data_IF_526288968587
#
_entry.id   IF_526288968587
#
_cell.length_a   1.000
_cell.length_b   1.000
_cell.length_c   1.000
_cell.angle_alpha   90.00
_cell.angle_beta   90.00
_cell.angle_gamma   90.00
#
_symmetry.space_group_name_H-M   'P 1'
#
loop_
_entity.id
_entity.type
_entity.pdbx_description
1 polymer ?
#
# COMPACT_ATOMS: atom_id res chain seq x y z
N UNK A 1 -10.26 2.64 -17.86
CA UNK A 1 -10.13 3.36 -16.61
C UNK A 1 -8.96 3.64 -16.04
N UNK A 2 -8.11 5.08 -15.79
CA UNK A 2 -6.92 5.13 -15.54
C UNK A 2 -6.75 5.06 -14.39
N UNK A 3 -5.74 5.06 -13.38
CA UNK A 3 -5.22 5.24 -12.13
C UNK A 3 -4.00 5.27 -11.81
N UNK A 4 -3.67 6.21 -10.53
CA UNK A 4 -2.59 6.53 -10.29
C UNK A 4 -2.38 5.94 -8.68
N UNK A 5 -0.92 5.40 -8.19
CA UNK A 5 -0.81 5.42 -7.20
C UNK A 5 0.06 6.45 -5.80
N UNK A 6 -0.16 6.50 -4.98
CA UNK A 6 0.31 7.55 -4.18
C UNK A 6 0.51 7.20 -2.77
N UNK A 7 1.79 7.53 -2.16
CA UNK A 7 2.11 7.36 -0.89
C UNK A 7 2.63 8.77 -0.15
N UNK A 8 2.98 8.53 1.04
CA UNK A 8 3.64 10.49 1.82
C UNK A 8 5.06 10.82 1.14
N UNK A 9 5.62 9.77 -0.17
CA UNK A 9 6.58 10.81 -0.91
C UNK A 9 5.89 11.45 -1.78
N UNK A 10 4.67 11.38 -2.31
CA UNK A 10 4.10 12.30 -3.28
C UNK A 10 4.05 13.93 -2.23
N UNK A 11 3.76 13.75 -1.54
CA UNK A 11 3.42 14.67 -0.68
C UNK A 11 2.13 15.07 -0.40
N UNK A 12 1.51 16.41 -0.42
CA UNK A 12 0.32 16.72 -0.08
C UNK A 12 0.07 16.83 -1.63
N UNK A 13 -1.34 16.53 -1.77
CA UNK A 13 -1.99 15.94 -3.34
C UNK A 13 -3.13 16.81 -3.72
N UNK A 14 -3.23 17.35 -4.35
CA UNK A 14 -4.46 18.01 -4.92
C UNK A 14 -5.53 17.23 -5.89
N UNK A 15 -6.29 16.34 -5.20
CA UNK A 15 -6.65 15.20 -6.03
C UNK A 15 -8.32 15.67 -6.59
N UNK A 16 -8.50 17.62 -6.50
CA UNK A 16 -9.18 17.65 -7.50
C UNK A 16 -8.87 17.75 -8.76
N UNK A 17 -7.57 18.38 -9.18
CA UNK A 17 -6.39 18.44 -10.30
C UNK A 17 -6.72 16.81 -11.05
N UNK A 18 -6.43 16.04 -9.94
CA UNK A 18 -6.39 14.39 -10.17
C UNK A 18 -7.71 13.97 -11.13
N UNK A 19 -8.71 14.44 -10.44
CA UNK A 19 -9.90 13.50 -10.91
C UNK A 19 -9.96 14.82 -12.41
N UNK A 20 -9.67 16.03 -12.60
CA UNK A 20 -9.80 16.97 -13.45
C UNK A 20 -9.13 16.54 -14.77
N UNK A 21 -7.66 16.08 -14.34
CA UNK A 21 -6.90 15.41 -15.64
C UNK A 21 -7.21 14.05 -16.25
N UNK A 22 -8.43 13.30 -15.80
CA UNK A 22 -8.88 11.92 -16.11
C UNK A 22 -9.19 10.77 -15.59
N UNK A 23 -7.69 11.32 -14.42
CA UNK A 23 -7.86 9.66 -13.42
C UNK A 23 -8.98 9.44 -12.50
N UNK A 24 -9.10 7.99 -12.48
CA UNK A 24 -10.59 7.69 -12.25
C UNK A 24 -10.23 6.71 -10.74
N UNK A 25 -9.19 6.48 -10.57
CA UNK A 25 -9.20 5.67 -9.08
C UNK A 25 -7.63 5.41 -8.81
N UNK A 26 -7.14 5.76 -7.43
CA UNK A 26 -6.50 5.77 -6.85
C UNK A 26 -5.92 5.03 -6.08
N UNK A 27 -4.40 4.19 -5.83
CA UNK A 27 -4.55 3.04 -4.93
C UNK A 27 -3.65 3.79 -3.92
N UNK A 28 -3.79 3.62 -2.79
CA UNK A 28 -3.41 4.26 -1.75
C UNK A 28 -1.93 3.64 -0.63
N UNK A 29 -0.95 3.88 -0.48
CA UNK A 29 -0.19 3.38 0.66
C UNK A 29 -0.67 3.47 1.67
N UNK A 30 -1.03 2.25 2.61
CA UNK A 30 -1.51 2.42 3.73
C UNK A 30 -0.38 2.29 4.96
N UNK A 31 0.83 1.75 4.39
CA UNK A 31 2.15 1.47 4.85
C UNK A 31 3.26 0.42 4.38
N UNK A 32 4.04 -0.01 5.18
CA UNK A 32 5.21 -0.89 5.20
C UNK A 32 5.48 -1.42 6.28
N UNK A 33 6.27 -2.62 6.02
CA UNK A 33 6.74 -3.28 6.65
C UNK A 33 6.17 -3.92 7.92
N UNK A 34 6.75 -3.47 9.34
CA UNK A 34 6.24 -4.27 10.22
C UNK A 34 5.23 -3.28 11.52
N UNK A 35 4.50 -2.26 10.64
CA UNK A 35 3.49 -1.70 11.22
C UNK A 35 3.39 -0.36 10.99
N UNK A 36 4.36 0.15 10.55
CA UNK A 36 4.37 1.76 9.99
C UNK A 36 3.65 2.25 9.06
N UNK A 37 2.36 2.91 9.30
CA UNK A 37 1.85 3.43 8.40
C UNK A 37 1.98 4.46 8.07
N UNK A 38 1.61 4.39 6.90
CA UNK A 38 1.82 5.84 6.07
C UNK A 38 1.29 7.21 6.28
N UNK A 39 2.34 8.06 6.97
CA UNK A 39 1.99 9.19 8.13
C UNK A 39 0.60 10.00 6.44
N UNK A 40 0.26 10.19 5.22
CA UNK A 40 -0.26 10.39 4.82
C UNK A 40 -1.67 9.50 3.83
N UNK A 41 -1.54 8.77 4.77
CA UNK A 41 -2.64 7.30 4.40
C UNK A 41 -4.26 7.82 4.61
N UNK A 42 -4.44 8.27 5.61
CA UNK A 42 -5.76 8.99 6.17
C UNK A 42 -6.32 10.18 5.47
N UNK A 43 -5.26 10.86 4.96
CA UNK A 43 -4.98 12.01 4.53
C UNK A 43 -5.53 12.11 2.75
N UNK A 44 -4.67 11.26 2.11
CA UNK A 44 -4.97 10.03 1.16
C UNK A 44 -6.41 9.81 0.66
N UNK A 45 -6.54 9.06 1.48
CA UNK A 45 -8.32 8.14 1.39
C UNK A 45 -8.97 9.49 0.94
N UNK A 46 -8.97 10.14 2.65
CA UNK A 46 -9.91 10.77 2.52
C UNK A 46 -10.26 12.32 1.45
N UNK A 47 -9.19 12.28 1.23
CA UNK A 47 -9.42 13.45 0.22
C UNK A 47 -9.69 13.18 -1.43
N UNK A 48 -9.23 12.02 -1.41
CA UNK A 48 -9.42 11.19 -2.95
C UNK A 48 -11.06 11.00 -3.33
N UNK A 49 -11.46 10.54 -1.93
CA UNK A 49 -12.96 9.49 -1.96
C UNK A 49 -13.94 11.20 -2.27
N UNK A 50 -13.28 12.42 -1.46
CA UNK A 50 -14.04 13.59 -1.17
C UNK A 50 -14.12 14.34 -3.15
N UNK A 51 -13.11 13.98 -3.32
CA UNK A 51 -12.82 14.35 -4.92
C UNK A 51 -13.71 13.47 -6.28
N UNK A 52 -14.30 12.28 -5.82
CA UNK A 52 -14.89 11.62 -6.41
C UNK A 52 -14.36 10.16 -6.95
N UNK A 53 -12.97 10.12 -7.00
CA UNK A 53 -12.32 9.12 -7.21
C UNK A 53 -12.88 7.76 -6.45
N UNK A 54 -12.42 6.67 -7.27
CA UNK A 54 -12.20 5.20 -6.65
C UNK A 54 -10.97 5.05 -5.82
N UNK A 55 -11.11 4.40 -4.59
CA UNK A 55 -9.91 4.00 -3.94
C UNK A 55 -9.72 2.65 -3.62
N UNK A 56 -8.72 2.42 -3.63
CA UNK A 56 -7.94 0.84 -3.14
C UNK A 56 -7.25 1.27 -2.41
N UNK A 57 -6.57 0.16 -1.72
CA UNK A 57 -4.73 0.66 -0.64
C UNK A 57 -3.73 -0.82 -1.13
N UNK A 58 -3.02 -0.04 -0.86
CA UNK A 58 -1.93 -1.29 -0.85
C UNK A 58 -0.61 -1.35 0.16
N UNK A 59 -0.13 -2.34 0.81
CA UNK A 59 1.01 -2.44 1.65
C UNK A 59 2.08 -2.96 0.65
N UNK A 60 3.50 -1.80 1.51
CA UNK A 60 4.33 -2.62 0.89
C UNK A 60 5.38 -3.73 1.58
N UNK A 61 5.63 -4.80 2.02
CA UNK A 61 6.07 -5.97 2.15
C UNK A 61 7.31 -5.65 2.37
N UNK A 62 7.71 -5.94 3.98
CA UNK A 62 9.24 -5.84 4.24
C UNK A 62 8.96 -7.05 5.07
N UNK A 63 9.76 -8.49 4.80
CA UNK A 63 10.00 -9.16 5.71
C UNK A 63 10.38 -10.84 5.42
N UNK A 64 11.48 -11.51 6.10
CA UNK A 64 12.28 -12.15 5.85
C UNK A 64 11.42 -13.59 5.89
N UNK A 65 10.31 -13.89 5.94
CA UNK A 65 9.67 -15.41 6.16
C UNK A 65 8.26 -15.39 6.20
N UNK A 66 7.58 -16.28 6.21
CA UNK A 66 5.87 -16.36 6.13
C UNK A 66 5.35 -15.71 7.32
N UNK A 67 5.94 -15.82 8.53
CA UNK A 67 5.40 -15.49 10.15
C UNK A 67 5.76 -13.81 9.81
N UNK A 68 6.62 -12.90 9.58
CA UNK A 68 6.59 -11.59 9.19
C UNK A 68 6.04 -11.09 8.19
N UNK A 69 5.74 -12.07 7.33
CA UNK A 69 4.51 -11.44 5.96
C UNK A 69 3.08 -11.30 6.59
N UNK A 70 2.88 -12.37 7.53
CA UNK A 70 1.65 -12.79 8.28
C UNK A 70 1.41 -11.30 8.84
N UNK A 71 2.38 -11.02 10.41
CA UNK A 71 2.13 -10.14 10.58
C UNK A 71 1.82 -8.58 10.40
N UNK A 72 2.91 -8.69 9.27
CA UNK A 72 2.67 -7.67 7.85
C UNK A 72 1.22 -6.94 7.30
N UNK A 73 0.56 -8.43 7.07
CA UNK A 73 -0.76 -8.06 6.93
C UNK A 73 -1.66 -7.87 7.70
N UNK A 74 -1.16 -8.89 8.62
CA UNK A 74 -2.74 -8.58 10.47
C UNK A 74 -2.39 -6.65 10.57
N UNK A 75 -1.41 -6.16 10.20
CA UNK A 75 -1.63 -4.41 10.74
C UNK A 75 -1.88 -4.17 9.21
N UNK A 76 -1.70 -4.31 8.43
CA UNK A 76 -2.53 -3.65 7.45
C UNK A 76 -3.83 -4.37 7.52
N UNK A 77 -4.65 -4.89 7.61
CA UNK A 77 -5.90 -5.64 7.37
C UNK A 77 -6.46 -4.60 9.09
N UNK A 78 -5.42 -4.39 9.64
CA UNK A 78 -6.24 -3.37 11.47
C UNK A 78 -6.27 -1.99 10.42
N UNK A 79 -5.52 -1.55 9.87
CA UNK A 79 -6.01 -0.33 9.16
C UNK A 79 -7.24 -0.60 7.92
N UNK A 80 -7.10 -1.33 7.47
CA UNK A 80 -8.29 -1.44 6.83
C UNK A 80 -9.61 -1.58 7.04
N UNK A 81 -9.83 -1.84 8.16
CA UNK A 81 -10.81 -1.94 9.38
C UNK A 81 -11.26 -0.93 9.63
N UNK A 82 -10.40 0.51 10.05
CA UNK A 82 -10.40 1.69 9.75
C UNK A 82 -11.64 2.71 8.80
N UNK A 83 -11.48 1.87 7.59
CA UNK A 83 -12.58 2.30 6.68
C UNK A 83 -13.28 1.47 6.01
N UNK A 84 -13.86 0.63 6.44
CA UNK A 84 -14.64 -0.54 6.17
C UNK A 84 -15.57 0.01 5.27
N UNK A 85 -16.10 -0.32 4.51
CA UNK A 85 -16.45 0.09 3.47
C UNK A 85 -16.25 1.50 2.17
N UNK A 86 -15.74 2.04 2.59
CA UNK A 86 -14.74 3.07 2.01
C UNK A 86 -13.77 2.61 0.67
N UNK A 87 -13.10 1.43 0.70
CA UNK A 87 -12.45 0.87 -0.74
C UNK A 87 -13.29 0.53 -1.47
N UNK A 88 -13.58 0.62 -3.01
CA UNK A 88 -14.35 0.25 -4.14
C UNK A 88 -13.55 -0.27 -5.11
N UNK A 89 -11.93 -0.37 -5.01
CA UNK A 89 -11.04 -0.85 -5.77
C UNK A 89 -10.46 -1.94 -4.68
N UNK A 90 -9.66 -2.72 -5.30
CA UNK A 90 -9.18 -4.18 -4.92
C UNK A 90 -7.95 -3.51 -3.70
N UNK A 91 -7.36 -4.02 -2.89
CA UNK A 91 -6.26 -4.01 -2.10
C UNK A 91 -5.60 -5.07 -2.79
N UNK A 92 -4.17 -4.14 -2.67
CA UNK A 92 -2.72 -5.25 -3.08
C UNK A 92 -1.89 -5.36 -2.08
N UNK A 93 -1.33 -6.54 -2.06
CA UNK A 93 0.18 -6.54 -1.11
C UNK A 93 1.55 -6.09 -2.42
N UNK A 94 2.04 -5.06 -2.05
CA UNK A 94 3.35 -4.81 -2.80
C UNK A 94 5.01 -5.63 -2.60
N UNK A 95 5.34 -6.46 -3.20
CA UNK A 95 6.58 -6.74 -2.99
C UNK A 95 7.54 -6.61 -4.57
N UNK A 96 8.53 -5.98 -4.23
CA UNK A 96 9.37 -5.65 -5.24
C UNK A 96 10.50 -5.88 -4.87
N UNK A 97 11.87 -5.05 -5.52
CA UNK A 97 12.89 -4.80 -5.58
C UNK A 97 13.91 -4.84 -4.13
N UNK A 98 12.78 -4.03 -3.60
CA UNK A 98 13.27 -3.22 -2.50
C UNK A 98 12.84 -4.32 -1.20
N UNK A 99 11.74 -5.02 -1.62
CA UNK A 99 11.71 -5.92 -0.65
C UNK A 99 12.62 -6.97 -0.63
N UNK A 100 13.04 -7.19 -1.69
CA UNK A 100 14.03 -8.15 -1.75
C UNK A 100 15.51 -7.62 -1.24
N UNK A 101 15.66 -6.41 -1.51
CA UNK A 101 16.72 -5.54 -1.09
C UNK A 101 16.87 -6.01 0.44
N UNK A 102 15.71 -5.49 1.05
CA UNK A 102 15.81 -5.65 2.69
C UNK A 102 16.58 -6.84 2.84
N UNK A 103 15.59 -8.03 2.61
CA UNK A 103 16.09 -9.72 2.30
C UNK A 103 17.62 -9.63 2.93
N UNK A 104 18.22 -9.28 1.54
CA UNK A 104 19.90 -9.21 1.71
C UNK A 104 20.29 -8.35 2.85
N UNK A 105 20.33 -6.98 2.97
CA UNK A 105 20.43 -5.95 4.11
C UNK A 105 20.39 -7.23 4.90
N UNK A 106 19.61 -7.98 5.75
CA UNK A 106 19.41 -8.65 6.93
C UNK A 106 20.22 -9.94 6.60
N UNK A 107 20.50 -10.49 5.76
CA UNK A 107 21.34 -11.65 5.64
C UNK A 107 20.62 -12.76 4.84
N UNK A 108 19.82 -12.73 4.33
CA UNK A 108 18.28 -13.31 3.80
C UNK A 108 18.45 -13.43 2.28
N UNK A 109 18.99 -14.20 1.61
CA UNK A 109 19.11 -14.59 0.61
C UNK A 109 17.80 -14.76 -0.31
N UNK A 110 17.29 -13.62 -1.27
CA UNK A 110 15.82 -14.02 -1.94
C UNK A 110 15.80 -14.85 -2.66
N UNK A 111 15.04 -16.05 -2.48
CA UNK A 111 14.60 -17.22 -3.48
C UNK A 111 13.31 -16.68 -4.29
N UNK A 112 12.79 -17.93 -5.27
CA UNK A 112 11.50 -18.14 -5.77
C UNK A 112 10.55 -18.63 -4.48
N UNK A 113 11.17 -19.59 -4.23
CA UNK A 113 9.98 -20.12 -3.14
C UNK A 113 10.17 -19.57 -1.88
N UNK A 114 10.86 -18.59 -1.41
CA UNK A 114 11.12 -18.19 -0.18
C UNK A 114 9.72 -16.83 -0.45
N UNK A 115 10.67 -16.14 -1.43
CA UNK A 115 9.30 -15.08 -1.93
C UNK A 115 8.02 -15.44 -2.43
N UNK A 116 7.35 -16.64 -2.92
CA UNK A 116 6.30 -17.20 -3.16
C UNK A 116 5.24 -17.34 -1.44
N UNK A 117 6.21 -17.80 -1.19
CA UNK A 117 6.04 -17.87 0.93
C UNK A 117 5.38 -16.82 1.10
N UNK A 118 6.06 -15.59 1.41
CA UNK A 118 5.46 -14.17 1.50
C UNK A 118 4.61 -13.80 1.36
N UNK A 119 4.77 -14.04 -0.36
CA UNK A 119 3.43 -13.07 -0.99
C UNK A 119 2.28 -13.90 -0.89
#
# INVERSE_FOLDING_TARGET
MKGIDVSSHNGSIDYSQVKASGIDFVMVRAGYGYGYEDERFSQNVERAKAAGLHVGAYWFIYALNEEQAKANADVFVGLLERYKGTFDMPVACDFEYDSERYMRDSGVTPTRALNTAII
#
